data_IF_334840105144
#
_entry.id   IF_334840105144
#
_cell.length_a   1.000
_cell.length_b   1.000
_cell.length_c   1.000
_cell.angle_alpha   90.00
_cell.angle_beta   90.00
_cell.angle_gamma   90.00
#
_symmetry.space_group_name_H-M   'P 1'
#
loop_
_entity.id
_entity.type
_entity.pdbx_description
1 polymer ?
#
# COMPACT_ATOMS: atom_id res chain seq x y z
N UNK A 1 -23.31 7.43 18.04
CA UNK A 1 -22.79 6.14 17.80
C UNK A 1 -22.29 6.04 16.52
N UNK A 2 -22.19 7.39 15.24
CA UNK A 2 -21.35 7.06 14.23
C UNK A 2 -20.12 7.79 14.48
N UNK A 3 -19.82 8.52 15.18
CA UNK A 3 -18.34 8.55 15.71
C UNK A 3 -17.43 7.15 15.95
N UNK A 4 -18.17 6.00 16.89
CA UNK A 4 -16.96 4.99 17.12
C UNK A 4 -17.15 4.50 16.06
N UNK A 5 -18.07 4.63 15.04
CA UNK A 5 -17.88 3.63 13.46
C UNK A 5 -16.73 3.85 12.83
N UNK A 6 -16.76 5.34 12.73
CA UNK A 6 -15.68 6.24 12.03
C UNK A 6 -14.75 5.66 12.35
N UNK A 7 -14.67 5.54 13.67
CA UNK A 7 -13.31 5.35 14.09
C UNK A 7 -12.65 3.62 14.10
N UNK A 8 -13.47 2.89 14.25
CA UNK A 8 -13.64 1.24 14.01
C UNK A 8 -13.14 1.28 12.74
N UNK A 9 -14.10 1.85 11.59
CA UNK A 9 -13.71 1.55 10.27
C UNK A 9 -12.16 2.03 10.06
N UNK A 10 -11.87 2.93 10.73
CA UNK A 10 -9.72 3.70 10.37
C UNK A 10 -9.50 2.73 10.76
N UNK A 11 -9.89 2.20 11.76
CA UNK A 11 -8.30 1.12 12.46
C UNK A 11 -8.55 -0.37 11.74
N UNK A 12 -9.65 -0.43 11.31
CA UNK A 12 -9.98 -1.60 10.04
C UNK A 12 -9.32 -1.80 9.01
N UNK A 13 -9.28 -0.28 8.39
CA UNK A 13 -8.48 0.32 6.93
C UNK A 13 -7.04 0.21 7.42
N UNK A 14 -6.59 0.43 8.76
CA UNK A 14 -4.80 0.50 8.51
C UNK A 14 -5.36 -0.85 9.17
N UNK A 15 -5.27 -1.56 9.65
CA UNK A 15 -5.21 -3.23 9.54
C UNK A 15 -5.04 -3.96 8.43
N UNK A 16 -5.68 -3.77 7.57
CA UNK A 16 -5.60 -4.03 6.41
C UNK A 16 -4.87 -3.69 5.79
N UNK A 17 -4.20 -2.08 5.57
CA UNK A 17 -3.24 -1.82 4.96
C UNK A 17 -1.89 -2.04 5.48
N UNK A 18 -1.38 -2.43 6.82
CA UNK A 18 -0.34 -2.50 7.26
C UNK A 18 -0.37 -4.55 6.91
N UNK A 19 -1.15 -5.34 6.93
CA UNK A 19 -1.77 -6.76 6.54
C UNK A 19 -1.04 -6.97 4.96
N UNK A 20 -1.59 -5.67 4.17
CA UNK A 20 -0.81 -6.20 2.60
C UNK A 20 -0.06 -5.33 2.56
N UNK A 21 0.97 -4.76 3.41
CA UNK A 21 2.25 -4.08 3.06
C UNK A 21 3.43 -5.16 3.34
N UNK A 22 2.97 -6.20 4.86
CA UNK A 22 3.71 -7.07 5.13
C UNK A 22 3.46 -8.02 4.11
N UNK A 23 2.67 -8.18 3.24
CA UNK A 23 2.50 -9.17 2.39
C UNK A 23 3.20 -8.60 1.01
N UNK A 24 3.32 -7.25 0.90
CA UNK A 24 4.50 -6.98 -0.18
C UNK A 24 5.79 -7.45 -0.06
N UNK A 25 5.84 -7.04 1.51
CA UNK A 25 7.28 -7.63 1.93
C UNK A 25 7.87 -9.28 1.56
N UNK A 26 6.78 -9.61 1.53
CA UNK A 26 6.97 -11.96 1.77
C UNK A 26 6.96 -11.82 -0.06
N UNK A 27 5.95 -11.07 -0.69
CA UNK A 27 5.56 -11.26 -2.11
C UNK A 27 6.94 -11.15 -3.00
N UNK A 28 7.79 -9.98 -2.49
CA UNK A 28 8.84 -9.34 -3.26
C UNK A 28 10.14 -9.82 -2.58
N UNK A 29 10.02 -10.53 -1.84
CA UNK A 29 10.95 -11.20 -0.81
C UNK A 29 10.91 -12.73 -0.98
N UNK A 30 9.91 -13.51 -1.41
CA UNK A 30 10.54 -14.50 -1.21
C UNK A 30 9.92 -15.37 -0.31
N UNK A 31 9.11 -14.47 0.97
CA UNK A 31 9.45 -14.96 2.02
C UNK A 31 7.89 -15.23 2.58
N UNK A 32 7.49 -16.30 3.45
CA UNK A 32 6.02 -16.40 4.18
C UNK A 32 5.22 -16.56 3.52
N UNK A 33 5.15 -16.13 2.16
CA UNK A 33 3.37 -15.69 1.16
C UNK A 33 3.59 -17.04 0.19
N UNK A 34 2.08 -17.36 -0.21
CA UNK A 34 1.59 -18.67 -1.05
C UNK A 34 2.37 -18.03 -2.64
N UNK A 35 2.45 -16.67 -2.86
CA UNK A 35 2.17 -16.05 -4.53
C UNK A 35 3.13 -15.05 -3.73
N UNK A 36 4.60 -15.10 -4.81
CA UNK A 36 5.47 -14.50 -4.75
C UNK A 36 5.54 -14.06 -6.29
N UNK A 37 6.53 -12.92 -6.74
CA UNK A 37 6.53 -12.25 -7.70
C UNK A 37 7.15 -12.49 -8.88
N UNK A 38 8.04 -13.62 -8.62
CA UNK A 38 9.12 -14.36 -9.75
C UNK A 38 8.70 -16.09 -9.08
N UNK A 39 7.61 -16.29 -8.63
CA UNK A 39 6.86 -18.01 -8.92
C UNK A 39 7.54 -18.13 -9.94
N UNK A 40 6.34 -19.95 -10.22
CA UNK A 40 6.97 -20.75 -11.07
C UNK A 40 6.02 -20.40 -12.33
N UNK A 41 6.02 -19.98 -13.49
CA UNK A 41 5.31 -19.74 -14.09
C UNK A 41 3.93 -20.59 -14.39
N UNK A 42 2.64 -20.30 -14.93
CA UNK A 42 1.53 -21.21 -14.75
C UNK A 42 1.03 -20.88 -16.54
N UNK A 43 1.28 -19.19 -17.00
CA UNK A 43 0.64 -19.55 -18.25
C UNK A 43 1.30 -18.97 -19.38
N UNK A 44 1.30 -18.80 -20.52
CA UNK A 44 2.21 -18.43 -21.96
C UNK A 44 2.51 -16.69 -21.20
N UNK A 45 3.62 -16.67 -21.48
CA UNK A 45 4.27 -15.62 -21.16
C UNK A 45 3.66 -14.07 -21.98
N UNK A 46 3.13 -14.23 -22.65
CA UNK A 46 2.51 -13.19 -23.40
C UNK A 46 0.80 -12.98 -22.74
N UNK A 47 0.30 -13.75 -22.15
CA UNK A 47 -1.12 -13.56 -21.37
C UNK A 47 -1.02 -13.21 -20.24
N UNK A 48 0.00 -13.56 -19.15
CA UNK A 48 0.47 -13.59 -18.05
C UNK A 48 1.25 -11.87 -18.34
N UNK A 49 1.91 -11.21 -18.91
CA UNK A 49 1.98 -9.75 -19.21
C UNK A 49 0.82 -9.18 -19.36
N UNK A 50 -0.21 -9.74 -20.28
CA UNK A 50 -1.34 -8.73 -20.19
C UNK A 50 -2.20 -9.06 -18.93
N UNK A 51 -2.29 -10.15 -18.19
CA UNK A 51 -2.96 -9.52 -17.04
C UNK A 51 -2.16 -8.62 -15.92
N UNK A 52 -0.79 -9.06 -15.99
CA UNK A 52 -0.38 -7.83 -14.89
C UNK A 52 -0.18 -6.48 -15.24
N UNK A 53 0.16 -6.46 -16.58
CA UNK A 53 -0.64 -5.21 -17.01
C UNK A 53 -1.44 -4.42 -16.74
N UNK A 54 -2.55 -5.72 -16.96
CA UNK A 54 -4.02 -4.73 -16.74
C UNK A 54 -4.38 -4.27 -15.29
N UNK A 55 -3.78 -5.17 -14.33
CA UNK A 55 -3.59 -5.52 -13.12
C UNK A 55 -2.70 -4.09 -12.17
N UNK A 56 -1.84 -4.06 -12.57
CA UNK A 56 -0.79 -2.61 -12.58
C UNK A 56 -1.70 -1.34 -12.82
N UNK A 57 -1.81 -1.59 -14.46
CA UNK A 57 -3.09 -0.64 -14.46
C UNK A 57 -4.40 -0.45 -13.68
N UNK A 58 -4.99 -1.21 -13.27
CA UNK A 58 -6.14 -0.87 -12.30
C UNK A 58 -5.46 -0.25 -10.92
N UNK A 59 -4.53 -0.61 -10.50
CA UNK A 59 -3.92 -0.29 -8.88
C UNK A 59 -2.90 1.06 -9.48
N UNK A 60 -2.51 1.74 -10.45
CA UNK A 60 -2.01 2.93 -10.50
C UNK A 60 -2.95 3.46 -11.30
N UNK A 61 -4.30 3.55 -11.80
CA UNK A 61 -5.74 4.38 -12.33
C UNK A 61 -6.18 4.60 -11.16
N UNK A 62 -6.69 3.44 -10.61
CA UNK A 62 -7.33 3.85 -8.88
C UNK A 62 -6.40 4.73 -7.83
N UNK A 63 -5.31 4.18 -7.65
CA UNK A 63 -4.49 5.30 -7.07
C UNK A 63 -3.81 6.52 -7.25
N UNK A 64 -3.63 6.89 -8.74
CA UNK A 64 -3.21 7.92 -8.85
C UNK A 64 -4.75 8.97 -8.71
N UNK A 65 -5.73 8.55 -9.66
CA UNK A 65 -7.29 9.02 -9.58
C UNK A 65 -7.61 9.79 -8.49
N UNK A 66 -7.43 8.79 -7.79
CA UNK A 66 -8.07 9.35 -5.98
C UNK A 66 -7.76 10.33 -5.28
N UNK A 67 -5.93 10.31 -5.73
CA UNK A 67 -5.26 10.88 -5.31
C UNK A 67 -5.49 12.62 -6.20
N UNK A 68 -6.07 12.71 -6.89
CA UNK A 68 -6.46 13.83 -7.65
C UNK A 68 -7.49 15.18 -6.72
N UNK A 69 -7.07 16.04 -7.07
CA UNK A 69 -7.75 17.08 -5.87
C UNK A 69 -9.46 16.96 -6.33
N UNK A 70 -9.86 17.21 -8.19
CA UNK A 70 -10.99 17.04 -8.41
C UNK A 70 -11.96 16.02 -8.08
N UNK A 71 -11.17 14.80 -8.20
CA UNK A 71 -11.78 13.30 -7.58
C UNK A 71 -12.33 13.63 -6.22
N UNK A 72 -11.01 14.02 -5.09
CA UNK A 72 -11.30 14.03 -3.95
C UNK A 72 -12.55 15.53 -3.84
N UNK A 73 -12.68 16.16 -4.76
CA UNK A 73 -14.02 17.70 -3.90
C UNK A 73 -15.12 16.91 -4.27
N UNK A 74 -15.04 15.41 -5.42
CA UNK A 74 -16.84 15.08 -5.66
C UNK A 74 -16.62 13.74 -4.95
N UNK A 75 -15.73 13.63 -4.51
CA UNK A 75 -15.79 12.13 -3.51
C UNK A 75 -16.23 12.90 -2.25
N UNK A 76 -15.90 13.36 -1.75
CA UNK A 76 -16.65 14.18 -0.26
C UNK A 76 -17.75 14.05 -0.29
N UNK A 77 -18.29 14.28 -1.48
CA UNK A 77 -19.40 14.73 -1.58
C UNK A 77 -20.55 13.82 -0.86
N UNK A 78 -19.88 12.41 -1.36
CA UNK A 78 -20.61 10.91 -0.92
C UNK A 78 -20.17 10.74 0.20
N UNK A 79 -18.44 10.60 0.38
CA UNK A 79 -17.82 9.88 1.74
C UNK A 79 -17.59 10.96 3.12
N UNK A 80 -17.82 11.36 3.84
CA UNK A 80 -17.40 11.68 4.97
C UNK A 80 -16.17 12.47 5.06
N UNK A 81 -15.80 13.71 5.12
CA UNK A 81 -14.22 14.02 5.15
C UNK A 81 -13.47 13.31 5.94
N UNK A 82 -14.04 12.86 7.09
CA UNK A 82 -13.32 12.63 8.60
C UNK A 82 -12.95 10.58 8.47
N UNK A 83 -13.44 10.41 7.05
CA UNK A 83 -13.31 8.64 6.56
C UNK A 83 -12.70 9.25 5.50
N UNK A 84 -12.44 9.38 4.80
CA UNK A 84 -11.72 9.72 3.35
C UNK A 84 -10.36 9.45 3.00
N UNK A 85 -9.31 9.69 4.03
CA UNK A 85 -8.25 8.61 4.06
C UNK A 85 -8.04 7.66 4.33
N UNK A 86 -9.24 7.22 5.22
CA UNK A 86 -9.44 6.06 5.79
C UNK A 86 -9.63 4.59 4.57
N UNK A 87 -10.31 5.66 3.79
CA UNK A 87 -11.17 5.12 2.39
C UNK A 87 -10.38 5.11 1.24
N UNK A 88 -9.54 5.63 0.91
CA UNK A 88 -8.47 5.90 -0.15
C UNK A 88 -7.65 4.78 0.38
N UNK A 89 -7.31 4.21 1.42
CA UNK A 89 -5.98 3.78 1.69
C UNK A 89 -6.67 2.43 1.63
N UNK A 90 -7.92 1.82 1.68
CA UNK A 90 -8.74 0.65 1.72
C UNK A 90 -8.85 0.38 0.40
N UNK A 91 -9.26 1.34 -0.60
CA UNK A 91 -9.37 1.18 -1.78
C UNK A 91 -7.94 0.75 -2.58
N UNK A 92 -6.86 1.49 -2.37
CA UNK A 92 -5.32 1.19 -2.46
C UNK A 92 -5.03 -0.09 -2.42
N UNK A 93 -4.88 -0.80 -0.86
CA UNK A 93 -4.92 -1.91 -0.33
C UNK A 93 -5.91 -3.12 -0.92
N UNK A 94 -7.27 -2.84 -1.29
CA UNK A 94 -7.60 -3.71 -2.11
C UNK A 94 -7.27 -3.93 -3.41
N UNK A 95 -6.87 -3.03 -4.05
CA UNK A 95 -6.55 -3.39 -5.32
C UNK A 95 -4.75 -3.57 -5.31
N UNK A 96 -4.02 -3.52 -4.85
CA UNK A 96 -3.09 -4.55 -4.12
C UNK A 96 -3.19 -5.91 -3.55
N UNK A 97 -4.06 -5.92 -2.76
CA UNK A 97 -4.41 -7.75 -2.91
C UNK A 97 -5.07 -7.89 -3.88
N UNK A 98 -5.99 -7.73 -4.84
CA UNK A 98 -6.03 -8.57 -5.88
C UNK A 98 -4.93 -8.25 -7.16
N UNK A 99 -4.06 -7.64 -6.98
CA UNK A 99 -2.56 -7.27 -7.82
C UNK A 99 -2.15 -9.11 -7.18
N UNK A 100 -1.71 -8.94 -5.69
CA UNK A 100 -0.63 -10.08 -5.16
C UNK A 100 -1.83 -11.46 -5.71
N UNK A 101 -2.90 -11.27 -5.91
CA UNK A 101 -3.80 -12.66 -6.02
C UNK A 101 -4.34 -13.39 -7.54
N UNK A 102 -3.59 -12.70 -8.12
CA UNK A 102 -3.96 -12.48 -9.82
C UNK A 102 -2.87 -12.18 -10.25
N UNK A 103 -1.34 -12.24 -9.91
CA UNK A 103 -0.21 -11.97 -10.48
C UNK A 103 -0.02 -13.10 -11.20
N UNK A 104 0.81 -13.16 -12.61
CA UNK A 104 1.33 -13.94 -13.02
C UNK A 104 2.55 -14.37 -13.34
N UNK A 105 3.10 -15.14 -12.27
CA UNK A 105 5.04 -14.91 -12.60
C UNK A 105 5.15 -15.03 -14.00
N UNK A 106 6.01 -14.19 -14.64
CA UNK A 106 6.49 -14.14 -15.82
C UNK A 106 7.51 -15.66 -15.94
N UNK A 107 8.19 -15.80 -15.17
CA UNK A 107 9.60 -16.82 -15.20
C UNK A 107 10.90 -16.13 -15.91
N UNK A 108 11.52 -16.94 -16.42
CA UNK A 108 13.04 -15.92 -16.62
C UNK A 108 13.91 -15.44 -15.80
N UNK A 109 15.18 -16.07 -16.15
CA UNK A 109 16.33 -15.23 -14.98
C UNK A 109 16.72 -13.90 -15.64
N UNK A 110 17.28 -13.09 -15.46
CA UNK A 110 17.82 -11.61 -16.22
C UNK A 110 19.29 -11.74 -15.38
N UNK A 111 19.39 -12.23 -14.52
CA UNK A 111 20.84 -12.45 -13.83
C UNK A 111 20.07 -12.87 -12.38
N UNK A 112 21.64 -13.81 -12.06
CA UNK A 112 21.44 -14.84 -10.93
C UNK A 112 23.00 -14.40 -10.26
N UNK A 113 23.13 -14.60 -9.06
CA UNK A 113 23.56 -14.77 -8.01
C UNK A 113 24.35 -15.79 -7.35
N UNK A 114 25.00 -16.60 -7.19
CA UNK A 114 25.13 -18.21 -7.09
C UNK A 114 26.34 -17.83 -5.86
N UNK A 115 26.67 -17.15 -5.05
CA UNK A 115 27.31 -16.93 -4.22
C UNK A 115 26.64 -16.63 -2.99
N UNK A 116 26.41 -17.32 -1.96
CA UNK A 116 25.51 -17.01 -0.67
C UNK A 116 25.66 -15.35 -0.16
N UNK A 117 27.07 -14.93 -0.13
CA UNK A 117 27.45 -13.36 -0.16
C UNK A 117 26.98 -12.64 -0.10
N UNK A 118 27.08 -12.70 -1.60
CA UNK A 118 25.95 -11.55 -2.79
C UNK A 118 24.74 -12.22 -2.48
N UNK A 119 24.30 -12.61 -2.34
CA UNK A 119 22.57 -13.01 -2.01
C UNK A 119 21.92 -12.60 -0.81
N UNK A 120 23.23 -12.30 0.71
CA UNK A 120 22.49 -11.98 1.98
C UNK A 120 22.92 -10.69 1.71
N UNK A 121 23.74 -10.19 1.10
CA UNK A 121 24.13 -8.51 1.06
C UNK A 121 22.40 -7.76 -0.02
N UNK A 122 22.40 -8.57 -1.10
CA UNK A 122 20.80 -8.43 -1.53
C UNK A 122 19.81 -8.03 -1.04
N UNK A 123 19.67 -9.15 -0.02
CA UNK A 123 18.44 -9.00 0.83
C UNK A 123 18.40 -8.32 2.25
N UNK A 124 19.73 -7.87 2.51
CA UNK A 124 20.02 -6.85 3.43
C UNK A 124 19.49 -5.27 3.23
N UNK A 125 19.79 -5.33 1.76
CA UNK A 125 19.94 -4.00 1.24
C UNK A 125 18.09 -3.62 0.82
N UNK A 126 17.46 -5.14 0.66
CA UNK A 126 15.87 -5.27 0.34
C UNK A 126 15.39 -4.71 1.54
N UNK A 127 15.97 -5.92 3.06
CA UNK A 127 15.31 -5.51 4.21
C UNK A 127 15.55 -3.63 5.01
N UNK A 128 16.84 -3.26 4.74
CA UNK A 128 16.84 -2.00 4.54
C UNK A 128 16.14 -1.11 3.91
N UNK A 129 15.54 -1.31 2.76
CA UNK A 129 14.86 -0.52 2.32
C UNK A 129 13.57 -0.54 2.25
N UNK A 130 13.29 -1.79 2.88
CA UNK A 130 11.52 -1.51 3.67
C UNK A 130 11.63 -0.98 4.72
N UNK A 131 12.61 -1.10 5.77
CA UNK A 131 12.75 -0.39 6.95
C UNK A 131 12.60 0.92 6.91
N UNK A 132 13.68 1.37 5.97
CA UNK A 132 13.67 2.96 5.56
C UNK A 132 12.15 3.16 4.77
N UNK A 133 11.67 2.81 3.71
CA UNK A 133 9.88 2.81 3.73
C UNK A 133 9.31 3.13 5.13
N UNK A 134 9.45 2.10 5.90
CA UNK A 134 8.40 2.32 7.03
C UNK A 134 8.68 3.53 7.91
N UNK A 135 9.96 4.04 7.88
CA UNK A 135 10.43 5.13 8.54
C UNK A 135 10.19 5.93 8.52
N UNK A 136 10.23 6.33 7.29
CA UNK A 136 10.04 7.59 6.42
C UNK A 136 8.50 8.38 6.57
N UNK A 137 8.04 7.16 6.84
CA UNK A 137 5.94 7.31 7.15
C UNK A 137 5.86 7.91 8.36
N UNK A 138 6.80 7.33 9.59
CA UNK A 138 6.46 7.90 10.83
C UNK A 138 7.69 9.41 10.81
N UNK A 139 8.80 9.72 10.20
CA UNK A 139 8.78 11.26 9.62
C UNK A 139 7.51 11.98 9.28
N UNK A 140 7.38 11.67 8.44
CA UNK A 140 6.13 12.84 7.82
C UNK A 140 4.84 12.93 8.93
N UNK A 141 4.26 11.84 9.24
CA UNK A 141 2.67 11.50 10.39
C UNK A 141 2.53 10.32 10.22
N UNK A 142 2.83 8.74 10.17
CA UNK A 142 2.45 7.94 10.02
C UNK A 142 0.91 7.34 10.15
N UNK A 143 -0.03 8.08 11.27
CA UNK A 143 -1.03 8.28 11.51
C UNK A 143 -1.87 8.95 10.63
N UNK A 144 -1.20 10.08 10.49
CA UNK A 144 -1.90 10.91 9.92
C UNK A 144 -1.96 10.66 8.38
N UNK A 145 -0.95 10.16 7.52
CA UNK A 145 -0.79 9.31 6.78
C UNK A 145 -1.69 8.48 6.24
N UNK A 146 -2.24 7.77 7.26
CA UNK A 146 -3.23 6.59 7.03
C UNK A 146 -4.73 7.02 7.87
N UNK A 147 -4.77 8.10 7.75
CA UNK A 147 -6.06 8.80 8.38
C UNK A 147 -6.43 8.19 9.54
N UNK A 148 -5.73 7.81 10.54
CA UNK A 148 -6.06 7.08 11.83
C UNK A 148 -6.05 8.51 12.56
N UNK A 149 -5.64 9.47 12.41
CA UNK A 149 -5.63 11.00 13.24
C UNK A 149 -6.79 11.42 12.78
N UNK A 150 -7.31 11.58 11.17
CA UNK A 150 -8.81 11.88 11.32
C UNK A 150 -9.95 11.78 12.09
N UNK A 151 -10.12 10.44 11.78
CA UNK A 151 -10.82 8.95 12.61
C UNK A 151 -10.81 9.83 14.17
N UNK A 152 -10.00 9.91 14.58
CA UNK A 152 -9.56 10.21 16.29
C UNK A 152 -10.05 11.27 16.57
N UNK A 153 -9.48 12.03 15.81
CA UNK A 153 -9.90 13.74 16.10
C UNK A 153 -11.55 13.47 15.96
N UNK A 154 -12.11 12.93 14.80
CA UNK A 154 -13.74 13.11 15.06
C UNK A 154 -14.18 12.50 16.26
N UNK A 155 -13.66 11.56 16.56
CA UNK A 155 -13.98 10.61 18.07
C UNK A 155 -14.02 11.63 19.04
N UNK A 156 -13.03 12.39 19.28
CA UNK A 156 -12.99 13.39 19.83
C UNK A 156 -13.70 14.97 19.81
N UNK A 157 -14.61 14.67 18.72
CA UNK A 157 -15.54 15.86 18.32
C UNK A 157 -14.40 17.13 18.29
N UNK A 158 -13.31 17.02 17.95
CA UNK A 158 -12.37 17.91 17.18
C UNK A 158 -12.15 18.10 15.73
N UNK A 159 -12.09 19.49 15.38
CA UNK A 159 -12.56 19.78 13.60
C UNK A 159 -10.97 19.32 13.49
N UNK A 160 -10.49 18.43 12.49
CA UNK A 160 -9.37 18.42 11.18
C UNK A 160 -8.58 19.07 10.92
N UNK A 161 -7.60 19.72 11.52
CA UNK A 161 -6.55 20.67 10.48
C UNK A 161 -5.20 20.06 10.09
N UNK A 162 -5.66 20.05 8.80
CA UNK A 162 -4.29 19.61 8.11
C UNK A 162 -2.84 19.85 8.61
N UNK A 163 -1.96 18.90 8.70
CA UNK A 163 -0.53 19.31 9.32
C UNK A 163 0.19 20.19 8.05
N UNK A 164 0.78 21.17 8.69
CA UNK A 164 1.87 21.82 7.81
C UNK A 164 2.61 20.97 7.11
N UNK A 165 2.75 21.04 5.56
CA UNK A 165 3.88 20.63 5.25
C UNK A 165 5.34 21.04 5.98
N UNK A 166 5.99 20.11 6.76
CA UNK A 166 6.89 20.45 7.58
C UNK A 166 8.46 19.29 6.67
N UNK A 167 9.41 19.83 6.29
CA UNK A 167 10.87 19.04 5.39
C UNK A 167 11.24 18.94 6.89
N UNK A 168 11.32 17.49 7.13
CA UNK A 168 11.96 17.04 8.43
C UNK A 168 13.31 17.27 7.77
N UNK A 169 14.21 17.82 8.28
CA UNK A 169 16.06 17.88 8.29
C UNK A 169 16.01 16.44 8.59
N UNK A 170 16.69 16.15 7.23
CA UNK A 170 18.03 15.20 7.21
C UNK A 170 18.89 16.36 7.65
#
# INVERSE_FOLDING_TARGET
MHRIAAFLYGIVCYAIFFATFLYAIGFIGNVIVPTSIDGIPTLPFGQALLIDLALLAVFAVQHSVMARPGFKALWTKIVPEHVERSTYVLFSSLALILLFWQWQPLGGAIWQINNTIGRNVLYGLCAFGWLLVLASTFLINHFDLFGLRQVWLYLRGRDYEHPHFVTPSL
#
